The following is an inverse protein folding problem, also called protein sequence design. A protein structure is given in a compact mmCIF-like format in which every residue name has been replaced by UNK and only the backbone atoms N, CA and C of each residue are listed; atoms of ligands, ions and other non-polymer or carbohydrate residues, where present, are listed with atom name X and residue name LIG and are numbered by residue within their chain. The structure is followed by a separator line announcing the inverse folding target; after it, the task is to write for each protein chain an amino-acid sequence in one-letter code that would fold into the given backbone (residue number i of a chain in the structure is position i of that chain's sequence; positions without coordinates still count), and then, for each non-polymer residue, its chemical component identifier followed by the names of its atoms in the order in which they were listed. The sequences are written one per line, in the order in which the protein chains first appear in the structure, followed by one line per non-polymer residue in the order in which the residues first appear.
data_IF_834471797156
#
_entry.id   IF_834471797156
#
_cell.length_a   1.000
_cell.length_b   1.000
_cell.length_c   1.000
_cell.angle_alpha   90.00
_cell.angle_beta   90.00
_cell.angle_gamma   90.00
#
_symmetry.space_group_name_H-M   'P 1'
#
loop_
_entity.id
_entity.type
_entity.pdbx_description
1 polymer ?
#
# COMPACT_ATOMS: atom_id res chain seq x y z
N UNK A 1 35.02 33.74 72.56
CA UNK A 1 34.62 35.13 73.01
C UNK A 1 33.78 35.97 71.99
N UNK A 2 33.19 37.19 72.78
CA UNK A 2 32.21 37.10 72.26
C UNK A 2 32.05 38.89 71.27
N UNK A 3 30.46 39.69 71.47
CA UNK A 3 29.86 40.26 70.87
C UNK A 3 30.12 40.71 68.96
N UNK A 4 28.95 41.45 68.60
CA UNK A 4 28.57 42.09 69.01
C UNK A 4 26.85 42.44 67.61
N UNK A 5 26.00 42.88 68.52
CA UNK A 5 24.87 44.05 67.91
C UNK A 5 23.77 43.46 67.35
N UNK A 6 22.55 43.66 67.50
CA UNK A 6 21.21 43.38 67.14
C UNK A 6 21.62 44.70 66.35
N UNK A 7 20.94 45.28 64.79
CA UNK A 7 20.18 46.61 64.04
C UNK A 7 18.78 45.92 63.92
N UNK A 8 18.06 46.53 64.07
CA UNK A 8 16.31 46.49 63.38
C UNK A 8 16.56 47.50 61.84
N UNK A 9 15.98 46.73 61.17
CA UNK A 9 15.90 47.33 59.76
C UNK A 9 14.26 47.45 59.24
N UNK A 10 13.91 48.39 58.84
CA UNK A 10 12.15 48.52 58.28
C UNK A 10 12.00 47.66 57.15
N UNK A 11 11.00 46.84 57.61
CA UNK A 11 9.90 45.98 56.21
C UNK A 11 9.69 47.27 55.20
N UNK A 12 10.07 47.10 54.22
CA UNK A 12 9.43 48.23 53.03
C UNK A 12 8.83 46.88 52.25
N UNK A 13 7.15 46.72 52.66
CA UNK A 13 6.44 46.21 51.41
C UNK A 13 6.38 46.98 49.83
N UNK A 14 6.89 45.61 49.57
CA UNK A 14 6.76 46.01 47.63
C UNK A 14 5.39 45.90 47.13
N UNK A 15 4.81 46.63 47.20
CA UNK A 15 3.12 46.60 46.22
C UNK A 15 3.72 45.95 45.14
N UNK A 16 3.87 44.64 44.86
CA UNK A 16 3.78 44.56 42.58
C UNK A 16 2.12 44.26 42.26
N UNK A 17 2.37 45.56 41.93
CA UNK A 17 0.98 45.73 40.60
C UNK A 17 0.99 44.60 39.95
N UNK A 18 -0.10 43.49 40.18
CA UNK A 18 -0.06 42.53 39.01
C UNK A 18 -1.39 43.31 37.85
N UNK A 19 -0.61 43.61 36.72
CA UNK A 19 -1.00 43.84 35.49
C UNK A 19 -1.58 42.41 35.47
N UNK A 20 -2.87 42.35 34.92
CA UNK A 20 -3.95 40.91 34.76
C UNK A 20 -3.42 41.59 33.02
N UNK A 21 -3.20 40.46 33.14
CA UNK A 21 -3.37 39.68 31.29
C UNK A 21 -4.48 38.50 31.59
N UNK A 22 -5.74 38.97 30.92
CA UNK A 22 -6.95 38.01 30.41
C UNK A 22 -5.94 37.06 29.77
N UNK A 23 -6.52 36.33 30.55
CA UNK A 23 -5.82 35.01 29.32
C UNK A 23 -7.04 34.43 28.72
N UNK A 24 -7.23 34.78 27.37
CA UNK A 24 -8.44 34.36 26.69
C UNK A 24 -8.75 32.69 26.77
N UNK A 25 -9.59 32.45 27.37
CA UNK A 25 -9.72 30.77 27.62
C UNK A 25 -10.21 30.25 26.34
N UNK A 26 -9.29 29.58 25.60
CA UNK A 26 -8.99 28.94 24.36
C UNK A 26 -9.68 27.80 24.68
N UNK A 27 -11.27 27.67 24.37
CA UNK A 27 -12.01 26.92 23.59
C UNK A 27 -11.33 25.30 23.45
N UNK A 28 -11.36 24.64 23.96
CA UNK A 28 -10.37 23.19 23.97
C UNK A 28 -10.88 23.20 22.44
N UNK A 29 -10.18 22.75 21.10
CA UNK A 29 -10.98 22.84 20.09
C UNK A 29 -10.89 21.23 20.38
N UNK A 30 -12.11 20.82 20.33
CA UNK A 30 -12.70 19.46 19.98
C UNK A 30 -11.56 18.71 19.00
N UNK A 31 -10.91 17.54 19.97
CA UNK A 31 -10.44 16.89 19.34
C UNK A 31 -11.55 15.72 17.99
N UNK A 32 -10.72 15.77 16.48
CA UNK A 32 -11.36 14.81 15.86
C UNK A 32 -11.88 13.49 16.47
N UNK A 33 -12.91 13.35 16.25
CA UNK A 33 -13.31 11.86 17.28
C UNK A 33 -12.22 10.97 16.03
N UNK A 34 -11.65 9.77 17.07
CA UNK A 34 -11.11 8.63 16.23
C UNK A 34 -12.48 7.65 16.00
N UNK A 35 -12.47 7.56 14.15
CA UNK A 35 -13.10 7.21 13.98
C UNK A 35 -14.06 7.45 12.72
N UNK A 36 -13.49 8.80 12.02
CA UNK A 36 -14.35 9.51 10.95
C UNK A 36 -13.08 9.94 9.86
N UNK A 37 -12.47 9.10 9.31
CA UNK A 37 -11.83 9.34 7.72
C UNK A 37 -13.22 10.15 6.91
N UNK A 38 -13.47 11.45 7.07
CA UNK A 38 -14.59 11.74 5.65
C UNK A 38 -13.99 11.92 4.33
N UNK A 39 -12.78 11.57 4.09
CA UNK A 39 -11.99 11.56 2.83
C UNK A 39 -12.28 9.97 2.03
N UNK A 40 -12.60 10.21 0.75
CA UNK A 40 -11.92 8.69 -0.19
C UNK A 40 -10.67 8.44 -0.25
N UNK A 41 -10.44 6.96 0.07
CA UNK A 41 -8.73 6.65 -0.19
C UNK A 41 -8.15 6.37 -1.59
N UNK A 42 -7.57 7.08 -2.49
CA UNK A 42 -7.23 7.19 -3.41
C UNK A 42 -6.34 5.37 -3.38
N UNK A 43 -6.73 4.48 -4.10
CA UNK A 43 -6.56 3.37 -4.70
C UNK A 43 -5.62 3.19 -6.28
N UNK A 44 -4.42 3.35 -5.94
CA UNK A 44 -3.70 3.29 -7.16
C UNK A 44 -2.89 1.77 -7.81
N UNK A 45 -3.43 1.38 -8.77
CA UNK A 45 -2.78 0.94 -9.78
C UNK A 45 -1.66 0.96 -11.03
N UNK A 46 0.05 0.29 -10.58
CA UNK A 46 0.97 0.20 -11.30
C UNK A 46 0.42 -1.00 -11.93
N UNK A 47 0.81 -1.39 -13.07
CA UNK A 47 1.43 -2.16 -14.05
C UNK A 47 2.77 -2.79 -14.91
N UNK A 48 3.51 -1.94 -15.04
CA UNK A 48 4.51 -1.64 -15.77
C UNK A 48 5.67 -0.55 -15.03
N UNK A 49 6.34 -0.45 -14.27
CA UNK A 49 7.84 0.60 -14.17
C UNK A 49 8.83 0.26 -15.41
N UNK A 50 9.05 1.23 -16.02
CA UNK A 50 9.98 1.61 -16.97
C UNK A 50 10.52 2.60 -17.31
N UNK A 51 11.73 2.47 -18.63
CA UNK A 51 11.84 3.91 -19.35
C UNK A 51 10.82 5.01 -19.80
N UNK A 52 9.81 4.64 -19.88
CA UNK A 52 8.79 5.50 -20.67
C UNK A 52 7.57 5.18 -20.38
N UNK A 53 6.84 6.58 -20.53
CA UNK A 53 5.31 6.20 -19.98
C UNK A 53 4.65 5.50 -21.42
N UNK A 54 3.42 4.36 -21.19
CA UNK A 54 2.46 4.23 -22.28
C UNK A 54 1.07 3.60 -21.37
N UNK A 55 0.60 3.15 -22.52
CA UNK A 55 -1.00 2.72 -21.95
C UNK A 55 -0.79 1.95 -20.73
N UNK A 56 0.23 1.23 -20.31
CA UNK A 56 0.35 0.39 -18.77
C UNK A 56 1.63 0.59 -18.08
N UNK A 57 2.40 1.54 -18.48
CA UNK A 57 3.66 1.80 -18.12
C UNK A 57 4.00 3.34 -17.63
N UNK A 58 4.37 3.09 -16.04
CA UNK A 58 4.37 4.73 -15.96
C UNK A 58 6.56 4.29 -15.92
N UNK A 59 7.12 5.26 -16.41
CA UNK A 59 8.38 5.47 -16.57
C UNK A 59 9.04 5.51 -14.75
N UNK A 60 9.98 5.40 -14.86
CA UNK A 60 10.66 5.40 -13.72
C UNK A 60 10.72 6.51 -12.92
N UNK A 61 10.86 7.74 -13.62
CA UNK A 61 10.73 9.85 -13.26
C UNK A 61 9.51 9.80 -13.41
N UNK A 62 8.63 9.53 -13.87
CA UNK A 62 7.28 9.07 -13.40
C UNK A 62 6.74 9.23 -12.08
N UNK A 63 7.52 7.64 -11.78
CA UNK A 63 7.29 6.94 -10.54
C UNK A 63 7.51 7.76 -9.21
N UNK A 64 8.76 8.22 -9.54
CA UNK A 64 9.59 9.36 -8.34
C UNK A 64 8.76 10.63 -8.29
N UNK A 65 8.11 11.35 -9.66
CA UNK A 65 7.69 12.10 -9.06
C UNK A 65 6.16 12.15 -8.81
N UNK A 66 5.45 10.76 -8.65
CA UNK A 66 4.58 10.58 -7.97
C UNK A 66 4.42 10.28 -6.69
N UNK A 67 5.48 9.74 -5.81
CA UNK A 67 6.01 9.31 -4.76
C UNK A 67 5.93 11.27 -4.19
N UNK A 68 6.70 11.58 -4.73
CA UNK A 68 6.60 13.14 -4.65
C UNK A 68 5.83 14.05 -4.40
N UNK A 69 5.00 13.81 -5.74
CA UNK A 69 3.28 14.32 -5.65
C UNK A 69 2.38 14.16 -4.66
N UNK A 70 2.44 12.81 -4.24
CA UNK A 70 1.42 12.42 -2.85
C UNK A 70 1.87 12.43 -1.69
N UNK A 71 3.84 13.13 -1.30
CA UNK A 71 4.54 13.22 -0.33
C UNK A 71 3.69 14.67 -0.15
N UNK A 72 4.24 15.93 -1.31
CA UNK A 72 4.06 17.42 -0.76
C UNK A 72 2.47 17.28 -0.71
N UNK A 73 1.53 16.70 -1.05
CA UNK A 73 -0.20 16.74 -0.87
C UNK A 73 -0.17 15.93 0.57
N UNK A 74 0.03 15.60 1.25
CA UNK A 74 0.18 15.33 3.04
C UNK A 74 -0.40 13.78 2.47
N UNK A 75 -0.37 13.12 1.93
CA UNK A 75 -0.72 11.71 1.67
C UNK A 75 0.19 10.59 2.01
N UNK A 76 0.30 9.67 2.83
CA UNK A 76 0.90 8.35 3.49
C UNK A 76 0.69 7.13 2.46
N UNK A 77 1.30 6.41 2.80
CA UNK A 77 0.99 4.71 1.93
C UNK A 77 0.75 4.27 2.99
N UNK A 78 -0.48 3.04 2.91
CA UNK A 78 -1.14 1.85 3.56
C UNK A 78 -0.86 1.02 2.43
N UNK A 79 -1.10 -0.43 3.42
CA UNK A 79 -1.72 -1.34 2.46
C UNK A 79 -3.20 -1.80 2.00
N UNK A 80 -3.53 -2.51 1.51
CA UNK A 80 -5.17 -2.45 0.91
C UNK A 80 -5.57 -3.08 2.91
N UNK A 81 -4.85 -4.46 2.57
CA UNK A 81 -5.26 -5.00 4.11
C UNK A 81 -5.50 -3.87 5.42
N UNK A 82 -4.83 -2.83 5.64
CA UNK A 82 -4.61 -2.02 6.69
C UNK A 82 -5.70 -1.64 6.14
N UNK A 83 -6.42 -1.00 4.58
CA UNK A 83 -7.04 -0.25 4.86
C UNK A 83 -8.75 -0.86 4.64
N UNK A 84 -8.78 -1.93 5.02
CA UNK A 84 -9.79 -3.21 4.96
C UNK A 84 -10.47 -3.37 6.48
N UNK A 85 -9.05 -3.16 7.66
CA UNK A 85 -9.18 -2.93 8.49
C UNK A 85 -9.05 -2.18 9.46
N UNK A 86 -9.06 -1.16 8.88
CA UNK A 86 -8.87 0.23 9.03
C UNK A 86 -7.99 0.72 10.31
N UNK A 87 -6.97 0.31 9.97
CA UNK A 87 -5.97 0.58 10.96
C UNK A 87 -4.18 0.26 10.50
N UNK A 88 -4.24 1.83 10.42
CA UNK A 88 -2.82 1.97 10.07
C UNK A 88 -2.28 3.26 11.17
N UNK A 89 -0.89 3.17 10.64
CA UNK A 89 -0.61 4.07 11.70
C UNK A 89 0.65 5.25 10.79
N UNK A 90 -0.19 6.50 10.20
CA UNK A 90 -0.02 7.66 9.54
C UNK A 90 0.26 8.53 10.49
N UNK A 91 1.16 9.90 10.41
CA UNK A 91 1.34 10.80 10.63
C UNK A 91 -0.14 12.17 11.15
N UNK A 92 -0.51 12.49 12.32
CA UNK A 92 -1.33 13.28 11.89
C UNK A 92 -1.74 14.23 11.46
N UNK A 93 -2.69 14.62 10.41
CA UNK A 93 -2.37 15.65 9.19
C UNK A 93 -2.55 14.83 8.11
N UNK A 94 -2.11 13.61 8.09
CA UNK A 94 -1.95 13.21 6.27
C UNK A 94 -3.04 12.46 6.13
N UNK A 95 -3.16 12.07 5.01
CA UNK A 95 -3.74 10.84 4.48
C UNK A 95 -3.79 9.78 3.67
N UNK A 96 -4.35 8.64 4.07
CA UNK A 96 -3.94 7.62 3.72
C UNK A 96 -3.90 7.40 2.02
N UNK A 97 -3.04 6.84 1.26
CA UNK A 97 -2.87 6.33 0.10
C UNK A 97 -2.61 4.87 -0.40
N UNK A 98 -3.52 3.81 -1.14
CA UNK A 98 -2.86 2.64 -1.04
C UNK A 98 -2.33 2.68 -2.75
N UNK A 99 -1.15 1.93 -2.50
CA UNK A 99 -0.17 1.54 -3.82
C UNK A 99 -0.94 -0.06 -4.15
N UNK A 100 -0.99 -0.36 -5.57
CA UNK A 100 -1.02 -1.96 -5.99
C UNK A 100 -0.24 -1.74 -7.18
N UNK A 101 -0.08 -2.78 -7.25
CA UNK A 101 1.03 -3.18 -8.46
C UNK A 101 1.04 -4.48 -8.64
N UNK A 102 0.20 -4.67 -10.21
CA UNK A 102 -0.20 -6.02 -11.04
C UNK A 102 0.94 -6.57 -11.83
N UNK A 103 0.43 -8.18 -11.97
CA UNK A 103 1.69 -8.66 -13.14
C UNK A 103 2.77 -9.26 -12.58
N UNK A 104 3.57 -8.54 -11.11
CA UNK A 104 4.74 -8.87 -11.41
C UNK A 104 5.86 -9.05 -11.93
N UNK A 105 5.93 -7.58 -13.13
CA UNK A 105 7.16 -7.04 -13.78
C UNK A 105 8.68 -7.15 -12.97
N UNK A 106 9.44 -6.72 -14.39
CA UNK A 106 10.95 -6.87 -13.03
C UNK A 106 11.41 -5.49 -12.73
N UNK A 107 10.94 -4.57 -13.83
CA UNK A 107 10.35 -3.12 -13.10
C UNK A 107 10.13 -2.63 -11.81
N UNK A 108 9.80 -3.51 -11.74
CA UNK A 108 8.41 -3.56 -9.88
C UNK A 108 9.56 -3.52 -8.83
N UNK A 109 10.27 -5.19 -9.45
CA UNK A 109 11.25 -5.73 -8.38
C UNK A 109 12.48 -6.27 -9.33
N UNK A 110 13.44 -6.20 -9.24
CA UNK A 110 14.53 -6.24 -9.93
C UNK A 110 15.76 -6.47 -8.64
N UNK A 111 16.86 -7.68 -8.90
CA UNK A 111 18.05 -7.05 -7.74
C UNK A 111 18.77 -7.34 -9.69
N UNK A 112 20.18 -6.57 -8.75
CA UNK A 112 21.33 -5.97 -9.62
C UNK A 112 22.53 -7.07 -9.06
N UNK A 113 23.49 -7.42 -9.25
CA UNK A 113 24.91 -8.30 -8.45
C UNK A 113 25.62 -6.64 -8.51
N UNK A 114 26.30 -6.79 -7.47
CA UNK A 114 27.30 -6.04 -6.65
C UNK A 114 28.18 -6.98 -6.42
N UNK A 115 29.54 -6.32 -6.65
CA UNK A 115 30.75 -7.60 -5.68
C UNK A 115 30.03 -8.69 -5.63
N UNK A 116 29.67 -9.59 -6.38
CA UNK A 116 28.88 -11.01 -5.94
C UNK A 116 28.05 -11.20 -4.96
N UNK A 117 26.99 -9.91 -4.13
CA UNK A 117 26.14 -10.02 -4.14
C UNK A 117 24.71 -9.51 -4.83
N UNK A 118 23.50 -9.37 -4.00
CA UNK A 118 22.43 -9.34 -4.88
C UNK A 118 21.77 -8.25 -4.19
N UNK A 119 21.73 -6.97 -5.09
CA UNK A 119 21.36 -6.07 -4.29
C UNK A 119 19.69 -5.29 -4.93
N UNK A 120 18.59 -5.17 -4.28
CA UNK A 120 17.41 -4.38 -5.03
C UNK A 120 18.08 -3.53 -5.98
N UNK A 121 17.65 -3.75 -7.37
CA UNK A 121 18.06 -2.53 -8.52
C UNK A 121 17.25 -0.93 -7.95
N UNK A 122 18.70 -0.02 -7.93
CA UNK A 122 17.76 1.30 -7.30
C UNK A 122 17.04 2.07 -8.78
N UNK A 123 16.77 1.40 -9.87
CA UNK A 123 15.80 1.32 -10.77
C UNK A 123 14.51 0.82 -10.98
N UNK A 124 13.78 -0.11 -9.93
CA UNK A 124 13.00 -0.68 -10.03
C UNK A 124 12.05 -0.32 -9.40
N UNK A 125 10.84 -0.42 -8.61
CA UNK A 125 9.69 0.53 -8.38
C UNK A 125 10.18 0.30 -6.69
N UNK A 126 10.52 -0.75 -6.45
CA UNK A 126 10.66 -0.96 -4.89
C UNK A 126 12.02 -0.30 -4.51
N UNK A 127 13.23 -0.05 -5.34
CA UNK A 127 14.43 0.36 -5.11
C UNK A 127 14.58 2.05 -4.69
N UNK A 128 13.36 2.13 -6.18
CA UNK A 128 13.01 4.19 -5.84
C UNK A 128 12.18 4.17 -4.60
N UNK A 129 11.32 3.22 -4.06
CA UNK A 129 10.68 3.42 -3.32
C UNK A 129 11.34 3.68 -1.72
N UNK A 130 12.53 2.41 -1.35
CA UNK A 130 13.57 2.00 -0.23
C UNK A 130 13.99 3.81 -0.55
N UNK A 131 14.35 4.53 -1.81
CA UNK A 131 15.54 5.50 -1.64
C UNK A 131 14.72 6.29 -0.83
N UNK A 132 13.10 6.96 -1.39
CA UNK A 132 12.26 7.50 -0.87
C UNK A 132 12.18 7.21 0.46
N UNK A 133 11.57 6.33 1.16
CA UNK A 133 11.41 6.00 2.25
C UNK A 133 12.81 6.35 2.95
N UNK A 134 14.35 6.37 2.83
CA UNK A 134 15.01 6.90 3.28
C UNK A 134 14.85 8.30 3.39
N UNK A 135 14.75 8.92 2.65
CA UNK A 135 15.06 10.59 2.81
C UNK A 135 13.59 10.86 3.67
N UNK A 136 12.20 9.94 3.40
CA UNK A 136 11.04 10.35 4.05
C UNK A 136 10.90 9.30 4.94
N UNK A 137 11.57 9.45 6.52
CA UNK A 137 11.28 8.05 7.50
C UNK A 137 9.76 8.23 7.77
N UNK A 138 8.62 8.81 7.18
CA UNK A 138 7.18 9.02 7.40
C UNK A 138 6.57 7.99 6.22
N UNK A 139 7.47 8.16 5.23
CA UNK A 139 7.11 7.24 3.99
C UNK A 139 7.37 5.91 4.22
N UNK A 140 6.43 4.94 4.99
CA UNK A 140 6.69 3.16 5.08
C UNK A 140 6.47 2.99 4.28
N UNK A 141 7.03 1.36 3.65
CA UNK A 141 7.20 0.74 3.17
C UNK A 141 6.20 -0.01 3.17
N UNK A 142 4.89 0.64 2.61
CA UNK A 142 3.34 0.74 2.51
C UNK A 142 2.59 0.17 1.06
N UNK A 143 2.86 -0.92 0.23
CA UNK A 143 2.25 -1.12 -0.93
C UNK A 143 1.99 -2.67 -1.08
N UNK A 144 0.69 -2.75 -2.16
CA UNK A 144 0.51 -4.11 -2.37
C UNK A 144 0.61 -4.95 -3.50
N UNK A 145 1.50 -5.86 -3.64
CA UNK A 145 1.78 -6.19 -4.67
C UNK A 145 1.06 -7.75 -5.21
N UNK A 146 0.13 -7.25 -6.39
CA UNK A 146 -0.92 -8.32 -6.71
C UNK A 146 0.18 -9.27 -8.02
N UNK A 147 0.98 -10.33 -7.43
CA UNK A 147 1.40 -11.34 -8.20
C UNK A 147 1.33 -12.64 -9.37
N UNK A 148 1.79 -12.65 -10.12
CA UNK A 148 1.77 -13.75 -10.96
C UNK A 148 2.51 -14.68 -10.33
N UNK A 149 2.54 -16.41 -10.52
CA UNK A 149 3.68 -17.26 -10.28
C UNK A 149 3.94 -18.17 -11.28
N UNK A 150 3.48 -17.86 -12.25
CA UNK A 150 3.30 -18.39 -13.43
C UNK A 150 3.04 -18.30 -15.26
N UNK A 151 3.40 -16.58 -14.99
CA UNK A 151 2.88 -15.85 -16.14
C UNK A 151 3.64 -16.04 -17.65
N UNK A 152 3.02 -16.50 -18.38
CA UNK A 152 4.02 -16.40 -19.47
C UNK A 152 4.57 -15.76 -19.94
N UNK A 153 4.54 -14.62 -20.22
CA UNK A 153 5.66 -13.12 -20.31
C UNK A 153 7.01 -12.95 -19.77
N UNK A 154 7.08 -14.06 -18.93
CA UNK A 154 7.93 -14.31 -17.77
C UNK A 154 8.44 -13.52 -16.86
N UNK A 155 6.79 -12.79 -16.60
CA UNK A 155 6.61 -11.87 -14.74
C UNK A 155 6.14 -12.55 -13.62
N UNK A 156 6.70 -14.15 -13.73
CA UNK A 156 6.47 -14.81 -12.73
C UNK A 156 7.49 -14.57 -11.25
N UNK A 157 6.96 -13.63 -10.40
CA UNK A 157 7.48 -13.04 -9.10
C UNK A 157 8.76 -12.22 -9.67
N UNK A 158 8.42 -11.69 -10.60
CA UNK A 158 9.37 -10.63 -11.26
C UNK A 158 10.47 -10.48 -11.82
N UNK A 159 10.44 -12.09 -12.43
CA UNK A 159 11.49 -12.07 -13.73
C UNK A 159 11.53 -13.81 -13.35
N UNK A 160 11.23 -14.40 -14.79
CA UNK A 160 11.39 -16.42 -14.91
C UNK A 160 12.36 -16.00 -16.34
N UNK A 161 13.20 -17.32 -16.08
CA UNK A 161 14.10 -17.59 -17.87
C UNK A 161 15.01 -16.32 -17.89
N UNK A 162 15.40 -16.05 -17.43
CA UNK A 162 16.59 -14.36 -18.17
C UNK A 162 16.21 -13.22 -17.86
N UNK A 163 14.28 -13.16 -17.60
CA UNK A 163 13.61 -11.79 -18.29
C UNK A 163 14.30 -10.74 -17.83
N UNK A 164 14.55 -9.73 -18.35
CA UNK A 164 15.13 -8.46 -17.69
C UNK A 164 16.40 -8.61 -16.87
N UNK A 165 17.35 -10.06 -17.43
CA UNK A 165 17.99 -10.14 -16.52
C UNK A 165 18.27 -11.00 -15.03
N UNK A 166 16.77 -11.34 -15.23
CA UNK A 166 16.53 -11.64 -13.23
C UNK A 166 16.39 -12.95 -13.61
N UNK A 167 17.33 -13.98 -12.89
CA UNK A 167 17.56 -15.28 -12.79
C UNK A 167 16.41 -16.12 -12.22
N UNK A 168 15.73 -16.90 -12.75
CA UNK A 168 14.90 -17.84 -12.06
C UNK A 168 14.92 -18.50 -10.52
N UNK A 169 15.86 -18.45 -10.08
CA UNK A 169 16.58 -18.32 -8.87
C UNK A 169 16.06 -17.68 -8.11
N UNK A 170 16.25 -16.50 -8.03
CA UNK A 170 15.67 -15.30 -7.31
C UNK A 170 14.51 -14.66 -6.80
N UNK A 171 13.51 -15.18 -7.83
CA UNK A 171 12.05 -14.86 -7.44
C UNK A 171 11.63 -15.15 -6.24
N UNK A 172 11.53 -16.75 -5.74
CA UNK A 172 11.25 -16.49 -3.71
C UNK A 172 12.18 -15.79 -3.26
N UNK A 173 13.00 -15.04 -3.49
CA UNK A 173 13.85 -14.69 -2.47
C UNK A 173 13.30 -12.39 -2.39
N UNK A 174 12.98 -12.48 -3.57
CA UNK A 174 12.22 -11.66 -3.89
C UNK A 174 10.45 -11.63 -3.24
N UNK A 175 10.04 -12.36 -3.37
CA UNK A 175 8.54 -12.31 -2.75
C UNK A 175 8.91 -12.53 -1.10
N UNK A 176 10.24 -13.14 -0.53
CA UNK A 176 10.27 -13.10 0.83
C UNK A 176 10.93 -11.26 1.33
N UNK A 177 12.02 -11.08 0.80
CA UNK A 177 12.25 -9.90 0.96
C UNK A 177 10.63 -8.21 1.21
N UNK A 178 10.12 -8.94 0.10
CA UNK A 178 8.55 -7.88 -0.11
C UNK A 178 8.03 -7.50 1.56
N UNK A 179 8.09 -9.15 2.05
CA UNK A 179 6.67 -9.17 3.18
C UNK A 179 8.16 -8.67 4.28
N UNK A 180 9.17 -9.21 4.45
CA UNK A 180 10.07 -8.85 5.57
C UNK A 180 10.21 -7.46 5.63
N UNK A 181 9.69 -6.46 4.24
CA UNK A 181 9.33 -5.37 4.43
C UNK A 181 8.71 -4.64 4.88
N UNK A 182 7.57 -5.30 4.75
CA UNK A 182 6.05 -4.80 5.44
C UNK A 182 5.47 -4.62 4.25
N UNK A 183 5.53 -4.70 3.30
CA UNK A 183 4.76 -4.73 1.60
C UNK A 183 3.95 -5.97 1.67
N UNK A 184 2.25 -5.70 1.68
CA UNK A 184 1.55 -6.93 1.11
C UNK A 184 1.80 -7.73 -0.12
N UNK A 185 1.17 -8.75 0.17
CA UNK A 185 1.35 -9.94 -0.95
C UNK A 185 -0.28 -10.15 -0.85
N UNK A 186 0.00 -9.87 -2.46
CA UNK A 186 -1.72 -10.43 -2.92
C UNK A 186 -1.60 -11.24 -4.37
N UNK A 187 -2.68 -12.00 -4.25
CA UNK A 187 -2.96 -12.86 -5.52
C UNK A 187 -3.26 -12.15 -6.40
N UNK A 188 -3.04 -12.42 -7.74
CA UNK A 188 -2.91 -12.04 -8.77
C UNK A 188 -3.52 -13.76 -10.37
N UNK A 189 -3.59 -14.70 -9.67
CA UNK A 189 -3.96 -15.58 -10.31
C UNK A 189 -2.38 -16.31 -10.69
N UNK A 190 -2.34 -17.99 -11.24
CA UNK A 190 -1.45 -18.61 -11.57
C UNK A 190 -0.59 -18.05 -12.74
N UNK A 191 -1.17 -17.42 -13.36
CA UNK A 191 -0.65 -17.34 -14.98
C UNK A 191 -0.96 -15.58 -15.40
N UNK A 192 -2.32 -15.30 -15.05
CA UNK A 192 -2.99 -13.91 -15.25
C UNK A 192 -4.81 -14.56 -16.12
N UNK A 193 -4.95 -15.64 -15.46
CA UNK A 193 -6.18 -16.12 -15.50
C UNK A 193 -7.31 -15.62 -16.22
N UNK A 194 -8.13 -15.67 -17.36
CA UNK A 194 -9.25 -15.30 -17.77
C UNK A 194 -10.31 -15.71 -17.32
N UNK A 195 -10.58 -15.68 -15.80
CA UNK A 195 -11.55 -16.53 -15.00
C UNK A 195 -13.07 -15.99 -15.24
N UNK A 196 -13.54 -15.13 -16.14
CA UNK A 196 -14.92 -15.28 -16.86
C UNK A 196 -15.41 -16.53 -17.91
N UNK A 197 -13.99 -16.91 -18.21
CA UNK A 197 -14.16 -17.93 -19.15
C UNK A 197 -13.71 -19.33 -18.97
N UNK A 198 -13.55 -19.57 -17.35
CA UNK A 198 -13.17 -20.93 -17.04
C UNK A 198 -14.25 -21.46 -16.19
N UNK A 199 -14.11 -23.02 -15.83
CA UNK A 199 -15.09 -23.10 -15.17
C UNK A 199 -14.70 -23.24 -13.52
N UNK A 200 -16.01 -23.39 -12.54
CA UNK A 200 -15.43 -22.93 -11.26
C UNK A 200 -13.85 -23.76 -10.96
N UNK A 201 -14.07 -25.23 -10.93
CA UNK A 201 -13.00 -25.77 -10.72
C UNK A 201 -11.50 -25.17 -10.76
N UNK A 202 -11.37 -24.48 -12.71
CA UNK A 202 -10.43 -24.11 -13.05
C UNK A 202 -10.26 -22.57 -12.49
N UNK A 203 -11.40 -21.92 -11.91
CA UNK A 203 -11.73 -20.72 -11.10
C UNK A 203 -10.31 -21.29 -10.07
N UNK A 204 -11.12 -22.05 -8.78
CA UNK A 204 -10.33 -22.31 -7.77
C UNK A 204 -9.02 -23.04 -8.08
N UNK A 205 -8.56 -23.41 -8.87
CA UNK A 205 -7.01 -23.67 -9.20
C UNK A 205 -6.50 -23.38 -9.31
N UNK A 206 -6.86 -21.88 -9.85
CA UNK A 206 -5.72 -20.57 -10.69
C UNK A 206 -5.69 -20.01 -9.43
N UNK A 207 -6.34 -19.30 -8.48
CA UNK A 207 -6.79 -18.52 -6.58
C UNK A 207 -6.13 -19.41 -6.40
N UNK A 208 -6.21 -20.66 -5.82
CA UNK A 208 -5.53 -21.47 -4.80
C UNK A 208 -3.79 -21.83 -5.18
N UNK A 209 -4.13 -22.28 -6.62
CA UNK A 209 -2.02 -22.42 -6.63
C UNK A 209 -1.31 -20.53 -6.93
N UNK A 210 -2.16 -19.72 -6.80
CA UNK A 210 -1.34 -18.36 -6.90
C UNK A 210 -1.16 -18.29 -5.83
N UNK A 211 -2.35 -18.28 -4.54
CA UNK A 211 -2.15 -18.20 -3.07
C UNK A 211 -1.03 -19.47 -2.48
N UNK A 212 -0.81 -20.21 -2.79
CA UNK A 212 -0.02 -21.56 -2.64
C UNK A 212 1.48 -21.11 -2.80
N UNK A 213 1.85 -20.56 -4.11
CA UNK A 213 2.77 -20.31 -4.20
C UNK A 213 3.93 -19.28 -3.56
N UNK A 214 2.75 -18.01 -3.23
CA UNK A 214 3.07 -17.09 -1.84
C UNK A 214 3.55 -17.52 -1.20
N UNK A 215 2.60 -18.73 -0.58
CA UNK A 215 2.89 -19.38 0.77
C UNK A 215 4.36 -20.29 0.84
N UNK A 216 4.62 -20.71 -0.57
CA UNK A 216 5.68 -21.46 -0.68
C UNK A 216 7.27 -20.72 -0.88
N UNK A 217 6.78 -19.31 -0.94
CA UNK A 217 8.17 -18.51 -0.40
C UNK A 217 8.51 -17.74 0.98
N UNK A 218 6.73 -17.82 1.87
CA UNK A 218 6.54 -17.38 2.71
C UNK A 218 5.45 -18.18 3.84
N UNK A 219 5.81 -19.12 4.54
CA UNK A 219 5.12 -20.46 4.90
C UNK A 219 4.60 -19.97 5.73
N UNK A 220 2.97 -20.07 6.01
CA UNK A 220 2.15 -19.21 6.40
C UNK A 220 1.19 -17.85 6.43
N UNK A 221 2.10 -17.19 5.03
CA UNK A 221 0.93 -15.96 4.67
C UNK A 221 -0.04 -15.93 4.67
N UNK A 222 -0.82 -15.58 5.11
CA UNK A 222 -2.41 -15.33 4.91
C UNK A 222 -2.71 -14.24 3.73
N UNK A 223 -2.74 -14.81 2.53
CA UNK A 223 -3.10 -13.81 1.23
C UNK A 223 -4.59 -13.12 1.45
N UNK A 224 -4.31 -12.07 1.80
CA UNK A 224 -6.17 -11.39 2.18
C UNK A 224 -6.19 -10.85 0.66
N UNK A 225 -5.71 -10.27 -0.23
CA UNK A 225 -5.85 -9.29 -1.47
C UNK A 225 -5.68 -10.25 -2.53
N UNK A 226 -7.03 -9.98 -3.45
CA UNK A 226 -6.83 -10.20 -4.76
C UNK A 226 -6.97 -9.25 -6.24
N UNK A 227 -6.54 -9.12 -6.84
CA UNK A 227 -7.01 -8.47 -7.61
C UNK A 227 -7.05 -9.21 -8.89
N UNK A 228 -8.33 -9.09 -9.36
CA UNK A 228 -8.91 -9.56 -10.94
C UNK A 228 -8.22 -9.98 -11.82
N UNK A 229 -7.69 -10.49 -12.72
CA UNK A 229 -6.58 -10.43 -14.04
C UNK A 229 -7.36 -9.64 -14.69
N UNK A 230 -7.16 -8.90 -15.79
CA UNK A 230 -8.41 -7.65 -16.58
C UNK A 230 -9.66 -7.19 -15.56
N UNK A 231 -9.41 -7.24 -14.86
CA UNK A 231 -11.15 -6.79 -13.88
C UNK A 231 -11.96 -7.68 -14.25
N UNK A 232 -11.54 -8.96 -14.39
CA UNK A 232 -13.59 -9.89 -15.01
C UNK A 232 -13.22 -10.62 -14.00
N UNK A 233 -14.83 -10.54 -13.69
CA UNK A 233 -14.93 -11.69 -12.42
C UNK A 233 -15.29 -12.95 -13.07
N UNK A 234 -14.97 -13.74 -12.25
CA UNK A 234 -15.58 -15.43 -12.61
C UNK A 234 -16.71 -15.79 -12.68
N UNK A 235 -17.76 -16.06 -13.46
CA UNK A 235 -18.82 -16.57 -13.59
C UNK A 235 -19.65 -16.98 -12.51
N UNK A 236 -19.31 -17.57 -11.40
CA UNK A 236 -19.75 -17.59 -10.04
C UNK A 236 -18.38 -16.84 -9.07
N UNK A 237 -18.96 -15.38 -9.21
CA UNK A 237 -18.49 -14.25 -7.97
C UNK A 237 -17.79 -14.59 -6.88
N UNK A 238 -18.77 -15.75 -6.22
CA UNK A 238 -18.52 -15.85 -4.84
C UNK A 238 -16.73 -16.88 -4.63
N UNK A 239 -16.35 -17.36 -6.03
CA UNK A 239 -15.22 -18.04 -6.10
C UNK A 239 -14.01 -16.77 -5.92
N UNK A 240 -14.31 -15.78 -6.75
CA UNK A 240 -13.35 -14.81 -6.09
C UNK A 240 -12.85 -14.53 -4.52
N UNK A 241 -13.80 -14.60 -3.48
CA UNK A 241 -13.90 -14.31 -2.25
C UNK A 241 -12.97 -15.67 -1.59
N UNK A 242 -13.65 -16.95 -2.23
CA UNK A 242 -13.15 -18.28 -1.19
C UNK A 242 -13.47 -19.59 -2.13
N UNK A 243 -12.79 -20.35 -2.20
CA UNK A 243 -12.54 -21.63 -2.27
C UNK A 243 -11.63 -22.47 -2.40
N UNK A 244 -11.92 -23.89 -2.62
CA UNK A 244 -10.48 -24.76 -2.30
C UNK A 244 -10.06 -25.30 -3.06
N UNK A 245 -8.57 -26.22 -3.52
CA UNK A 245 -8.67 -26.84 -4.73
C UNK A 245 -7.85 -27.65 -4.07
N UNK A 246 -8.14 -29.36 -4.54
CA UNK A 246 -7.50 -30.24 -4.18
C UNK A 246 -6.43 -30.25 -5.03
N UNK A 247 -4.81 -30.48 -4.39
CA UNK A 247 -3.93 -30.94 -5.65
C UNK A 247 -3.68 -32.49 -6.03
N UNK A 248 -4.07 -32.85 -6.88
CA UNK A 248 -4.31 -34.45 -7.63
C UNK A 248 -3.14 -34.95 -7.68
N UNK A 249 -1.82 -34.40 -7.31
CA UNK A 249 -0.43 -34.93 -7.73
C UNK A 249 -0.12 -35.14 -5.76
N UNK A 250 -0.53 -34.11 -4.81
CA UNK A 250 -0.15 -34.48 -3.32
C UNK A 250 -1.07 -34.88 -2.77
N UNK A 251 -2.57 -34.45 -3.00
CA UNK A 251 -3.72 -34.43 -2.23
C UNK A 251 -4.22 -33.73 -1.29
N UNK A 252 -2.65 -32.54 -1.23
CA UNK A 252 -3.26 -31.21 0.09
C UNK A 252 -4.42 -30.24 -0.48
N UNK A 253 -5.24 -30.35 0.21
CA UNK A 253 -6.33 -28.70 -0.20
C UNK A 253 -5.97 -27.82 0.31
N UNK A 254 -5.84 -26.92 -0.85
CA UNK A 254 -5.50 -25.56 -0.25
C UNK A 254 -6.45 -24.85 -0.37
N UNK A 255 -7.26 -24.31 0.62
CA UNK A 255 -8.27 -23.42 0.86
C UNK A 255 -7.31 -21.75 0.70
N UNK A 256 -8.65 -20.66 -0.01
CA UNK A 256 -7.89 -19.41 -0.31
C UNK A 256 -9.49 -18.80 0.36
N UNK A 257 -9.26 -17.54 1.36
CA UNK A 257 -10.13 -16.81 1.56
C UNK A 257 -9.65 -15.07 1.65
N UNK A 258 -9.99 -14.20 0.55
CA UNK A 258 -10.03 -13.11 0.20
C UNK A 258 -10.89 -11.93 0.98
N UNK A 259 -10.23 -10.69 1.98
CA UNK A 259 -10.88 -10.23 2.76
C UNK A 259 -11.53 -8.98 2.00
N UNK A 260 -10.11 -8.47 0.67
CA UNK A 260 -10.63 -7.70 -0.19
C UNK A 260 -10.76 -8.44 -1.64
N UNK A 261 -11.39 -7.67 -3.06
CA UNK A 261 -11.08 -8.18 -4.04
C UNK A 261 -10.45 -6.49 -5.13
N UNK A 262 -10.04 -6.39 -5.97
CA UNK A 262 -9.55 -5.15 -6.67
C UNK A 262 -10.07 -5.48 -8.07
N UNK A 263 -10.71 -4.59 -8.34
CA UNK A 263 -11.02 -4.32 -10.12
C UNK A 263 -9.81 -3.30 -10.68
N UNK A 264 -10.20 -3.46 -12.26
CA UNK A 264 -9.16 -2.79 -12.85
C UNK A 264 -9.57 -1.13 -12.53
N UNK A 265 -10.38 -0.94 -12.77
CA UNK A 265 -10.63 0.49 -12.77
C UNK A 265 -12.52 0.93 -12.51
N UNK A 266 -12.62 1.70 -11.96
CA UNK A 266 -13.86 2.32 -11.40
C UNK A 266 -14.00 3.49 -10.32
N UNK A 267 -14.85 4.12 -10.45
CA UNK A 267 -15.38 5.13 -9.36
C UNK A 267 -15.05 5.20 -8.00
N UNK A 268 -14.18 5.76 -7.29
CA UNK A 268 -13.53 5.55 -5.96
C UNK A 268 -14.98 5.50 -5.23
N UNK A 269 -14.51 4.59 -3.83
CA UNK A 269 -15.34 3.83 -3.24
C UNK A 269 -15.73 5.00 -1.89
N UNK A 270 -16.85 4.96 -1.49
CA UNK A 270 -17.22 5.85 -0.28
C UNK A 270 -16.20 5.87 0.89
N UNK A 271 -16.00 6.42 2.11
CA UNK A 271 -15.14 6.71 2.77
C UNK A 271 -15.11 5.10 3.65
N UNK A 272 -13.66 4.80 3.83
CA UNK A 272 -13.59 3.09 4.54
C UNK A 272 -14.65 3.13 5.86
N UNK A 273 -15.17 3.76 6.32
CA UNK A 273 -16.15 3.58 7.67
C UNK A 273 -17.74 4.07 7.39
N UNK A 274 -17.66 4.28 6.01
CA UNK A 274 -19.40 4.92 5.35
C UNK A 274 -19.93 3.68 4.97
N UNK A 275 -21.11 3.78 4.28
CA UNK A 275 -21.73 2.51 3.95
C UNK A 275 -21.27 2.50 2.36
N UNK A 276 -20.56 3.37 1.72
CA UNK A 276 -20.62 3.17 0.25
C UNK A 276 -19.12 2.74 -0.07
N UNK A 277 -18.62 1.87 1.61
CA UNK A 277 -17.12 0.75 1.20
C UNK A 277 -17.32 -0.48 1.01
N UNK A 278 -16.90 -0.88 0.05
CA UNK A 278 -17.55 -2.38 0.17
C UNK A 278 -15.81 -3.13 -0.32
N UNK A 279 -14.95 -3.79 0.76
CA UNK A 279 -13.77 -4.11 0.40
C UNK A 279 -13.67 -5.38 -0.68
N UNK A 280 -15.04 -6.04 -0.72
CA UNK A 280 -15.37 -6.92 -1.56
C UNK A 280 -15.25 -6.86 -3.03
N UNK A 281 -15.43 -5.44 -3.48
CA UNK A 281 -15.67 -4.54 -4.53
C UNK A 281 -14.86 -3.15 -4.96
N UNK A 282 -13.37 -3.58 -4.78
CA UNK A 282 -12.64 -2.33 -4.64
C UNK A 282 -12.12 -1.97 -6.04
N UNK A 283 -13.31 -0.61 -6.70
CA UNK A 283 -12.48 -0.11 -8.33
C UNK A 283 -10.86 0.70 -7.46
N UNK A 284 -10.06 0.85 -8.43
CA UNK A 284 -8.76 1.46 -8.94
C UNK A 284 -9.02 2.58 -9.61
N UNK A 285 -7.66 3.33 -9.37
CA UNK A 285 -6.86 4.15 -10.29
C UNK A 285 -5.88 3.72 -10.75
N UNK A 286 -6.05 3.55 -12.47
CA UNK A 286 -4.50 3.70 -13.24
C UNK A 286 -3.91 5.10 -12.89
N UNK A 287 -2.83 4.70 -12.64
CA UNK A 287 -1.38 5.82 -12.94
C UNK A 287 -0.60 5.89 -14.06
N UNK A 288 -1.42 6.20 -14.95
CA UNK A 288 -1.13 6.48 -16.48
C UNK A 288 -1.30 8.19 -16.99
N UNK A 289 -0.66 8.98 -17.87
CA UNK A 289 -0.75 10.10 -18.16
C UNK A 289 -0.36 11.06 -16.98
N UNK A 290 -1.74 11.80 -16.89
CA UNK A 290 -2.24 12.66 -15.90
C UNK A 290 -2.49 12.39 -15.18
N UNK A 291 -3.40 11.03 -14.68
CA UNK A 291 -4.76 10.77 -13.99
C UNK A 291 -4.24 10.93 -12.45
N UNK A 292 -3.25 10.67 -12.22
CA UNK A 292 -3.00 10.85 -10.67
C UNK A 292 -3.58 12.08 -10.17
N UNK A 293 -2.55 13.04 -11.29
CA UNK A 293 -3.05 14.61 -10.32
C UNK A 293 -4.88 14.77 -10.89
N UNK A 294 -5.39 14.41 -11.67
CA UNK A 294 -6.54 15.01 -11.93
C UNK A 294 -7.49 13.84 -10.80
N UNK A 295 -7.19 12.98 -10.37
CA UNK A 295 -7.93 12.03 -9.65
C UNK A 295 -8.04 12.97 -8.04
N UNK A 296 -6.65 13.77 -7.81
CA UNK A 296 -6.35 13.93 -6.04
C UNK A 296 -6.92 15.83 -6.55
N UNK A 297 -6.93 16.21 -7.74
CA UNK A 297 -7.57 17.84 -7.63
C UNK A 297 -8.91 17.23 -7.62
N UNK A 298 -9.86 16.21 -8.07
CA UNK A 298 -11.36 15.75 -7.95
C UNK A 298 -11.39 15.80 -6.42
N UNK A 299 -10.71 15.06 -5.57
CA UNK A 299 -11.23 14.58 -3.89
C UNK A 299 -10.57 15.21 -3.15
N UNK A 300 -9.33 16.23 -3.26
CA UNK A 300 -9.05 17.27 -2.13
C UNK A 300 -10.09 18.43 -1.93
N UNK A 301 -10.73 18.97 -2.94
CA UNK A 301 -11.36 20.38 -2.39
C UNK A 301 -12.57 19.40 -1.28
N UNK A 302 -13.30 18.27 -1.50
CA UNK A 302 -13.97 17.55 -0.53
C UNK A 302 -13.10 17.17 0.92
N UNK A 303 -11.69 17.63 0.92
CA UNK A 303 -10.88 17.17 1.49
C UNK A 303 -10.86 18.34 3.12
N UNK A 304 -11.26 19.65 2.22
CA UNK A 304 -10.96 20.64 3.23
C UNK A 304 -12.39 21.61 3.44
N UNK A 305 -13.36 21.03 2.98
CA UNK A 305 -14.33 21.67 3.33
C UNK A 305 -14.86 21.46 4.72
N UNK A 306 -15.28 22.59 5.78
CA UNK A 306 -16.04 22.31 7.06
C UNK A 306 -17.02 21.47 6.54
N UNK A 307 -17.74 20.56 7.49
CA UNK A 307 -18.99 20.62 7.65
C UNK A 307 -19.76 21.72 7.99
#
# INVERSE_FOLDING_TARGET
MPFHRLSAGVLVAAIAVFGGRTVASQTPATAPVAGTMPYRVPILQYHLIGDADSRWKRSRDGFRRDLQLLYDRGYRPITVAQLVDRHFDIPRGTSPVVFTFDDASPGQFSYVERDGKLVVDPNSAVGIWLDFSRRHPDWKTRATFCMLSAADSGHAFFGDKGKDGQQTSWRLSKVRFLAAQGFELCNHTLWHAKLSKMSDAKVQEQIARGALAIDSAVAGYRVRTFALPQGLWPRNHALARAGEWRDPKSGRVIAYRHDAILEVTGALQGTPYGPGFDPLVMPRTQVIGDNLGRLLDAIEPRRFRPR
#
